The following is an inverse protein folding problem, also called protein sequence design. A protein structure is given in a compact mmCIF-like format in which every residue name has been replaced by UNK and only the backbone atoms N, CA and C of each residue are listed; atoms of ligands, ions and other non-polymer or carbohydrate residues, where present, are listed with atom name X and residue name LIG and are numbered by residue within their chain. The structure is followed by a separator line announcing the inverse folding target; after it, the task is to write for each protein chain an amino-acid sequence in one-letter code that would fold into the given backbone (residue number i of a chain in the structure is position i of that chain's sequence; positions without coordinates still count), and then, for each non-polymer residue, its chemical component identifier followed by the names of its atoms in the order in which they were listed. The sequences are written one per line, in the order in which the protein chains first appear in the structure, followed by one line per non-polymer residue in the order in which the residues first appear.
data_IF_290454374142
#
_entry.id   IF_290454374142
#
_cell.length_a   1.000
_cell.length_b   1.000
_cell.length_c   1.000
_cell.angle_alpha   90.00
_cell.angle_beta   90.00
_cell.angle_gamma   90.00
#
_symmetry.space_group_name_H-M   'P 1'
#
loop_
_entity.id
_entity.type
_entity.pdbx_description
1 polymer ?
#
# COMPACT_ATOMS: atom_id res chain seq x y z
N UNK A 1 -17.69 -59.78 -0.03
CA UNK A 1 -16.45 -58.36 0.55
C UNK A 1 -17.10 -57.32 1.15
N UNK A 2 -17.05 -57.45 2.24
CA UNK A 2 -17.36 -56.57 3.54
C UNK A 2 -17.13 -54.86 2.94
N UNK A 3 -17.99 -54.51 2.99
CA UNK A 3 -17.87 -52.67 2.38
C UNK A 3 -17.33 -52.13 3.70
N UNK A 4 -15.98 -51.58 3.20
CA UNK A 4 -15.68 -50.60 4.55
C UNK A 4 -16.66 -49.25 4.53
N UNK A 5 -16.98 -49.35 5.48
CA UNK A 5 -17.88 -47.97 6.20
C UNK A 5 -16.49 -47.41 6.57
N UNK A 6 -16.83 -45.90 6.25
CA UNK A 6 -16.12 -44.70 6.86
C UNK A 6 -16.56 -44.78 7.85
N UNK A 7 -15.22 -44.42 9.08
CA UNK A 7 -15.62 -44.31 10.76
C UNK A 7 -16.51 -43.60 10.68
N UNK A 8 -17.29 -43.83 11.48
CA UNK A 8 -18.98 -42.43 11.89
C UNK A 8 -18.52 -41.27 12.36
N UNK A 9 -17.29 -41.21 13.63
CA UNK A 9 -16.51 -39.66 14.03
C UNK A 9 -15.57 -39.08 12.51
N UNK A 10 -15.09 -39.89 11.59
CA UNK A 10 -14.85 -39.21 10.03
C UNK A 10 -15.93 -38.45 9.96
N UNK A 11 -16.50 -39.22 9.31
CA UNK A 11 -17.84 -38.58 8.46
C UNK A 11 -18.64 -37.45 9.21
N UNK A 12 -18.75 -37.19 10.77
CA UNK A 12 -19.56 -36.56 11.89
C UNK A 12 -19.01 -35.33 11.43
N UNK A 13 -17.39 -35.55 11.47
CA UNK A 13 -16.62 -34.02 11.83
C UNK A 13 -16.04 -33.70 10.23
N UNK A 14 -15.98 -34.38 9.14
CA UNK A 14 -15.92 -33.88 8.23
C UNK A 14 -17.10 -33.16 7.25
N UNK A 15 -18.10 -33.76 7.56
CA UNK A 15 -19.71 -33.43 6.40
C UNK A 15 -20.77 -32.74 7.44
N UNK A 16 -19.88 -31.94 8.38
CA UNK A 16 -21.25 -31.13 9.29
C UNK A 16 -21.47 -29.84 8.32
N UNK A 17 -23.27 -29.69 8.19
CA UNK A 17 -23.55 -29.39 7.24
C UNK A 17 -23.03 -27.39 7.85
N UNK A 18 -23.00 -26.69 6.95
CA UNK A 18 -22.65 -25.28 6.94
C UNK A 18 -23.82 -24.39 7.01
N UNK A 19 -23.87 -23.34 8.30
CA UNK A 19 -25.19 -22.40 8.23
C UNK A 19 -24.70 -21.78 7.02
N UNK A 20 -25.92 -20.96 6.95
CA UNK A 20 -26.15 -19.91 5.93
C UNK A 20 -25.16 -18.70 5.80
N UNK A 21 -24.64 -17.86 4.42
CA UNK A 21 -23.59 -16.73 4.97
C UNK A 21 -24.84 -15.21 4.72
N UNK A 22 -24.46 -14.17 4.83
CA UNK A 22 -25.35 -13.38 4.62
C UNK A 22 -24.85 -12.81 3.01
N UNK A 23 -25.89 -12.53 2.66
CA UNK A 23 -26.41 -12.08 1.24
C UNK A 23 -25.23 -11.18 0.63
N UNK A 24 -24.80 -9.75 1.30
CA UNK A 24 -23.95 -9.10 0.89
C UNK A 24 -22.51 -8.98 1.37
N UNK A 25 -22.23 -10.22 1.35
CA UNK A 25 -20.91 -10.94 1.74
C UNK A 25 -20.22 -10.84 0.34
N UNK A 26 -19.02 -10.55 -0.11
CA UNK A 26 -18.43 -10.29 -1.13
C UNK A 26 -17.71 -11.58 -1.73
N UNK A 27 -17.93 -12.36 -2.64
CA UNK A 27 -17.55 -13.55 -3.13
C UNK A 27 -16.29 -13.29 -3.74
N UNK A 28 -15.42 -14.24 -3.84
CA UNK A 28 -13.94 -14.15 -3.76
C UNK A 28 -14.02 -14.58 -5.83
N UNK A 29 -13.49 -13.52 -6.33
CA UNK A 29 -13.10 -13.90 -7.85
C UNK A 29 -12.70 -13.16 -8.20
N UNK A 30 -11.15 -13.45 -8.92
CA UNK A 30 -10.36 -12.95 -9.50
C UNK A 30 -10.66 -11.94 -10.59
N UNK A 31 -9.91 -11.02 -11.44
CA UNK A 31 -9.72 -10.30 -12.61
C UNK A 31 -10.02 -11.45 -13.68
N UNK A 32 -10.72 -11.38 -14.65
CA UNK A 32 -10.83 -12.59 -16.00
C UNK A 32 -9.97 -12.15 -17.20
N UNK A 33 -8.98 -12.14 -17.75
CA UNK A 33 -7.90 -11.79 -18.91
C UNK A 33 -8.83 -12.07 -19.95
N UNK A 34 -9.49 -12.85 -19.99
CA UNK A 34 -10.68 -13.01 -21.14
C UNK A 34 -10.94 -11.47 -21.49
N UNK A 35 -11.49 -10.96 -20.93
CA UNK A 35 -11.99 -9.50 -20.81
C UNK A 35 -10.64 -8.27 -21.33
N UNK A 36 -9.65 -9.00 -21.20
CA UNK A 36 -8.07 -7.88 -22.40
C UNK A 36 -7.65 -7.66 -21.17
N UNK A 37 -7.23 -6.84 -21.12
CA UNK A 37 -5.96 -6.49 -20.22
C UNK A 37 -6.08 -4.23 -19.72
N UNK A 38 -6.93 -4.86 -18.99
CA UNK A 38 -7.35 -3.50 -18.29
C UNK A 38 -6.87 -3.00 -16.72
N UNK A 39 -5.70 -2.60 -16.96
CA UNK A 39 -4.96 -2.47 -14.71
C UNK A 39 -6.34 -1.64 -14.18
N UNK A 40 -7.18 -1.01 -14.53
CA UNK A 40 -7.95 -0.50 -13.19
C UNK A 40 -8.91 -1.22 -13.30
N UNK A 41 -9.47 -2.28 -13.65
CA UNK A 41 -10.57 -3.27 -13.59
C UNK A 41 -9.85 -4.63 -12.71
N UNK A 42 -8.40 -4.67 -13.62
CA UNK A 42 -7.49 -5.56 -12.63
C UNK A 42 -6.83 -5.07 -10.82
N UNK A 43 -7.25 -3.86 -10.90
CA UNK A 43 -6.83 -3.53 -9.23
C UNK A 43 -8.26 -3.40 -8.34
N UNK A 44 -8.91 -3.10 -9.20
CA UNK A 44 -10.86 -3.25 -8.96
C UNK A 44 -10.65 -4.68 -7.84
N UNK A 45 -10.38 -5.64 -9.05
CA UNK A 45 -10.41 -6.73 -8.85
C UNK A 45 -10.02 -7.04 -7.36
N UNK A 46 -8.78 -6.60 -6.88
CA UNK A 46 -7.83 -7.15 -5.56
C UNK A 46 -8.89 -7.16 -4.16
N UNK A 47 -9.91 -6.19 -4.09
CA UNK A 47 -11.25 -6.42 -3.25
C UNK A 47 -12.14 -7.90 -3.11
N UNK A 48 -11.92 -8.87 -4.43
CA UNK A 48 -12.28 -9.96 -4.27
C UNK A 48 -11.25 -11.00 -4.93
N UNK A 49 -9.70 -10.49 -4.19
CA UNK A 49 -8.86 -11.31 -4.37
C UNK A 49 -8.54 -12.83 -3.48
N UNK A 50 -8.10 -11.72 -2.31
CA UNK A 50 -7.97 -12.46 -1.28
C UNK A 50 -6.75 -12.15 -0.62
N UNK A 51 -6.26 -12.32 0.33
CA UNK A 51 -5.57 -11.99 0.97
C UNK A 51 -4.43 -10.64 0.97
N UNK A 52 -3.12 -10.75 0.53
CA UNK A 52 -2.52 -9.08 0.41
C UNK A 52 -3.44 -8.57 -0.45
N UNK A 53 -4.21 -9.29 -1.69
CA UNK A 53 -4.86 -8.03 -2.53
C UNK A 53 -5.68 -7.13 -1.81
N UNK A 54 -7.28 -8.13 -1.40
CA UNK A 54 -7.68 -7.15 -0.68
C UNK A 54 -7.48 -6.33 0.43
N UNK A 55 -6.13 -6.36 1.15
CA UNK A 55 -5.64 -5.51 1.55
C UNK A 55 -4.92 -4.00 1.02
N UNK A 56 -4.49 -4.48 0.13
CA UNK A 56 -4.14 -3.40 -0.93
C UNK A 56 -5.55 -2.32 -0.91
N UNK A 57 -6.77 -3.48 -1.54
CA UNK A 57 -7.52 -2.87 -2.14
C UNK A 57 -8.28 -2.00 -1.02
N UNK A 58 -8.61 -2.42 0.21
CA UNK A 58 -8.70 -1.34 1.38
C UNK A 58 -8.03 -0.30 1.65
N UNK A 59 -6.52 -0.42 1.59
CA UNK A 59 -5.89 0.52 1.80
C UNK A 59 -6.32 1.57 0.91
N UNK A 60 -6.78 1.13 -0.62
CA UNK A 60 -6.85 2.35 -1.84
C UNK A 60 -8.16 2.87 -1.09
N UNK A 61 -8.97 2.28 -0.68
CA UNK A 61 -10.63 2.77 -0.12
C UNK A 61 -10.08 4.18 0.68
N UNK A 62 -8.97 3.36 2.07
CA UNK A 62 -9.32 4.24 3.20
C UNK A 62 -8.34 5.56 2.42
N UNK A 63 -7.18 5.25 1.86
CA UNK A 63 -6.61 6.80 1.12
C UNK A 63 -7.76 7.47 0.71
N UNK A 64 -8.52 7.21 -0.70
CA UNK A 64 -9.46 7.77 -0.95
C UNK A 64 -10.04 8.50 -0.10
N UNK A 65 -10.87 8.10 0.93
CA UNK A 65 -11.70 8.50 2.18
C UNK A 65 -10.72 10.19 2.77
N UNK A 66 -9.87 9.82 3.30
CA UNK A 66 -8.83 10.69 3.68
C UNK A 66 -8.45 11.70 2.46
N UNK A 67 -8.64 11.67 1.05
CA UNK A 67 -8.68 12.77 0.16
C UNK A 67 -10.03 13.33 -0.05
N UNK A 68 -10.90 12.82 -0.21
CA UNK A 68 -12.32 13.38 -0.10
C UNK A 68 -12.52 13.88 1.11
N UNK A 69 -12.59 13.68 2.52
CA UNK A 69 -12.14 14.39 3.42
C UNK A 69 -11.52 15.60 3.95
N UNK A 70 -10.57 15.24 3.25
CA UNK A 70 -9.50 16.60 2.76
C UNK A 70 -9.84 17.74 1.94
N UNK A 71 -10.72 17.44 0.81
CA UNK A 71 -11.42 18.14 0.20
C UNK A 71 -12.89 19.01 0.44
N UNK A 72 -13.35 18.61 1.61
CA UNK A 72 -14.25 18.90 1.91
C UNK A 72 -14.61 20.48 2.58
N UNK A 73 -15.40 21.48 1.90
CA UNK A 73 -15.22 23.09 2.39
C UNK A 73 -15.27 22.72 4.31
N UNK A 74 -14.44 23.50 4.43
CA UNK A 74 -14.04 24.22 6.18
C UNK A 74 -15.04 25.48 5.98
N UNK A 75 -16.38 25.75 6.98
CA UNK A 75 -16.95 27.12 7.82
C UNK A 75 -15.79 28.27 7.97
N UNK A 76 -15.45 28.83 7.49
CA UNK A 76 -14.44 29.71 7.96
C UNK A 76 -15.02 30.20 9.26
N UNK A 77 -13.81 29.89 9.92
CA UNK A 77 -13.55 30.19 11.17
C UNK A 77 -12.80 31.62 11.79
N UNK A 78 -14.02 32.52 11.87
CA UNK A 78 -13.16 33.75 12.32
C UNK A 78 -11.99 34.12 13.16
N UNK A 79 -11.03 33.40 12.70
CA UNK A 79 -9.68 33.66 14.32
C UNK A 79 -8.80 33.18 13.86
N UNK A 80 -7.54 34.23 13.65
CA UNK A 80 -5.98 33.92 14.13
C UNK A 80 -5.63 33.57 12.82
N UNK A 81 -4.80 34.03 12.17
CA UNK A 81 -3.17 34.65 11.76
C UNK A 81 -2.69 33.21 11.27
N UNK A 82 -2.20 33.60 9.71
CA UNK A 82 -1.13 32.57 9.19
C UNK A 82 -0.88 31.47 9.03
N UNK A 83 -2.15 31.01 9.33
CA UNK A 83 -2.10 28.89 9.22
C UNK A 83 -2.42 28.64 7.54
N UNK A 84 -1.92 28.11 6.92
CA UNK A 84 -2.34 27.85 5.53
C UNK A 84 -3.56 27.10 5.86
N UNK A 85 -4.47 27.31 4.77
CA UNK A 85 -6.29 26.79 4.52
C UNK A 85 -6.04 25.61 5.39
N UNK A 86 -7.24 25.64 6.45
CA UNK A 86 -7.62 24.40 7.02
C UNK A 86 -8.54 23.39 6.08
N UNK A 87 -7.69 22.09 5.96
CA UNK A 87 -8.14 21.19 5.32
C UNK A 87 -9.22 20.11 6.29
N UNK A 88 -10.54 19.25 5.78
CA UNK A 88 -11.29 18.64 6.40
C UNK A 88 -10.56 17.13 7.18
N UNK A 89 -8.93 17.05 6.33
CA UNK A 89 -8.36 15.95 7.23
C UNK A 89 -6.80 16.22 7.01
N UNK A 90 -6.11 16.18 7.84
CA UNK A 90 -4.76 16.42 7.90
C UNK A 90 -4.19 14.98 7.88
N UNK A 91 -3.31 14.94 6.49
CA UNK A 91 -2.72 13.65 6.55
C UNK A 91 -1.17 13.80 6.60
N UNK A 92 -0.51 12.81 7.21
CA UNK A 92 0.36 12.66 7.73
C UNK A 92 1.41 11.58 6.95
N UNK A 93 2.44 11.33 6.51
CA UNK A 93 3.24 10.64 5.44
C UNK A 93 4.56 10.49 6.23
N UNK A 94 4.55 9.17 7.20
CA UNK A 94 5.70 8.39 7.38
C UNK A 94 6.64 7.85 6.38
N UNK A 95 7.68 7.60 5.68
CA UNK A 95 8.61 7.06 5.07
C UNK A 95 9.81 6.45 5.83
N UNK A 96 10.37 5.48 6.01
CA UNK A 96 11.77 4.82 5.96
C UNK A 96 12.63 5.67 4.95
N UNK A 97 14.35 6.03 5.39
CA UNK A 97 15.13 6.45 4.43
C UNK A 97 15.41 5.24 3.36
N UNK A 98 15.02 3.98 3.45
CA UNK A 98 15.48 3.22 1.81
C UNK A 98 14.34 3.14 0.94
N UNK A 99 12.94 4.02 1.62
CA UNK A 99 12.33 4.33 0.67
C UNK A 99 12.52 5.64 -0.36
N UNK A 100 13.63 6.30 0.12
CA UNK A 100 14.23 7.44 -0.64
C UNK A 100 15.20 7.19 -1.34
N UNK A 101 15.98 6.11 -0.96
CA UNK A 101 17.30 5.45 -2.08
C UNK A 101 16.32 4.95 -3.09
N UNK A 102 15.16 4.00 -3.20
CA UNK A 102 14.46 3.79 -4.14
C UNK A 102 14.14 4.89 -5.35
N UNK A 103 13.08 3.81 -5.94
CA UNK A 103 12.71 5.13 -6.69
C UNK A 103 11.45 5.31 -6.16
N UNK A 104 10.49 5.00 -5.32
CA UNK A 104 9.59 5.79 -4.92
C UNK A 104 9.73 6.82 -4.15
N UNK A 105 10.86 7.53 -4.31
CA UNK A 105 11.47 8.78 -3.93
C UNK A 105 10.51 9.80 -5.22
N UNK A 106 10.53 9.54 -5.98
CA UNK A 106 9.53 10.51 -7.26
C UNK A 106 7.85 10.21 -6.98
N UNK A 107 7.34 9.48 -6.43
CA UNK A 107 6.21 9.45 -5.70
C UNK A 107 5.76 10.10 -4.65
N UNK A 108 6.94 10.22 -3.65
CA UNK A 108 6.92 11.20 -2.43
C UNK A 108 6.69 12.45 -3.18
N UNK A 109 7.70 13.03 -3.93
CA UNK A 109 8.19 14.01 -4.30
C UNK A 109 6.62 14.50 -5.14
N UNK A 110 6.14 13.71 -5.82
CA UNK A 110 4.58 14.28 -6.38
C UNK A 110 3.44 14.71 -5.06
N UNK A 111 3.40 13.86 -4.32
CA UNK A 111 2.43 13.91 -3.27
C UNK A 111 3.19 15.24 -2.50
N UNK A 112 4.41 15.56 -2.41
CA UNK A 112 4.60 16.90 -1.36
C UNK A 112 4.33 18.14 -1.88
N UNK A 113 5.17 18.01 -3.92
CA UNK A 113 4.95 18.97 -4.76
C UNK A 113 3.70 19.92 -5.19
N UNK A 114 2.91 18.33 -5.06
CA UNK A 114 1.07 18.67 -5.28
C UNK A 114 0.39 19.11 -4.23
N UNK A 115 1.09 19.38 -3.00
CA UNK A 115 0.51 19.69 -1.66
C UNK A 115 -0.66 18.72 -0.98
N UNK A 116 -0.72 17.44 -1.86
CA UNK A 116 -1.47 15.93 -1.17
C UNK A 116 -1.27 15.46 0.41
N UNK A 117 -0.41 16.25 1.01
CA UNK A 117 -0.18 15.73 2.25
C UNK A 117 0.47 16.71 3.09
N UNK A 118 0.02 17.15 3.98
CA UNK A 118 0.38 18.10 5.05
C UNK A 118 1.48 18.05 6.28
N UNK A 119 1.64 16.67 6.54
CA UNK A 119 3.22 16.60 7.22
C UNK A 119 3.80 15.39 6.62
N UNK A 120 5.47 15.48 6.75
CA UNK A 120 6.23 14.50 6.01
C UNK A 120 6.88 13.91 7.61
N UNK A 121 7.11 12.76 7.81
CA UNK A 121 7.94 12.40 8.92
C UNK A 121 8.99 11.16 8.01
N UNK A 122 9.89 11.90 8.94
CA UNK A 122 11.12 10.76 7.59
C UNK A 122 12.31 10.45 8.61
N UNK A 123 13.67 9.62 8.65
CA UNK A 123 14.83 9.23 9.51
C UNK A 123 15.66 10.43 8.50
N UNK A 124 16.99 10.40 8.89
CA UNK A 124 17.80 11.34 8.66
C UNK A 124 18.46 10.82 7.05
N UNK A 125 18.40 9.28 6.34
CA UNK A 125 18.68 9.28 5.55
C UNK A 125 17.60 9.49 4.39
N UNK A 126 16.81 9.69 5.14
CA UNK A 126 15.53 9.77 4.12
C UNK A 126 15.59 11.48 3.78
N UNK A 127 16.17 12.33 4.26
CA UNK A 127 16.62 13.54 3.80
C UNK A 127 17.59 13.90 2.80
N UNK A 128 18.53 13.37 3.67
CA UNK A 128 20.21 13.65 3.03
C UNK A 128 20.23 12.86 1.64
N UNK A 129 19.36 11.85 1.22
CA UNK A 129 19.70 10.80 0.13
C UNK A 129 18.85 11.38 -0.34
N UNK A 130 17.70 12.69 -0.51
CA UNK A 130 16.76 13.38 -1.39
C UNK A 130 18.13 14.22 -1.97
N UNK A 131 18.49 14.89 -1.60
CA UNK A 131 19.49 16.36 -1.86
C UNK A 131 20.39 15.30 -2.30
N UNK A 132 21.15 14.49 -2.14
CA UNK A 132 22.80 13.49 -2.77
C UNK A 132 21.92 13.49 -4.19
N UNK A 133 20.79 12.71 -4.09
CA UNK A 133 20.29 12.24 -6.00
C UNK A 133 19.72 13.62 -6.33
N UNK A 134 20.26 14.78 -6.47
CA UNK A 134 20.11 15.74 -6.94
C UNK A 134 21.55 16.12 -7.68
N UNK A 135 22.65 15.43 -6.37
CA UNK A 135 23.86 16.02 -7.10
C UNK A 135 24.38 14.70 -7.99
N UNK A 136 24.32 13.26 -7.59
CA UNK A 136 24.84 12.08 -8.05
C UNK A 136 23.40 10.88 -8.47
N UNK A 137 23.25 10.11 -9.21
CA UNK A 137 22.55 9.46 -9.41
C UNK A 137 22.81 7.91 -7.90
N UNK A 138 21.74 6.90 -7.69
CA UNK A 138 22.14 5.67 -7.24
C UNK A 138 22.05 4.53 -8.37
N UNK A 139 22.32 3.62 -8.01
CA UNK A 139 22.38 2.27 -9.40
C UNK A 139 22.18 1.39 -8.16
N UNK A 140 21.22 0.45 -8.94
CA UNK A 140 21.03 -1.15 -8.84
C UNK A 140 22.08 -2.12 -8.90
N UNK A 141 21.45 -2.33 -8.00
CA UNK A 141 22.53 -3.62 -7.76
C UNK A 141 22.20 -4.99 -6.85
N UNK A 142 23.07 -6.29 -6.53
CA UNK A 142 22.77 -7.15 -5.88
C UNK A 142 22.66 -7.03 -4.61
N UNK A 143 21.53 -7.91 -3.09
CA UNK A 143 21.55 -8.24 -2.31
C UNK A 143 23.21 -8.90 -1.86
N UNK A 144 23.26 -9.80 -2.75
CA UNK A 144 24.17 -10.74 -2.74
C UNK A 144 26.18 -10.50 -2.79
N UNK A 145 26.08 -9.13 -3.17
CA UNK A 145 27.25 -8.46 -3.75
C UNK A 145 27.92 -8.54 -2.73
N UNK A 146 29.17 -9.17 -2.34
CA UNK A 146 30.11 -8.94 -1.71
C UNK A 146 30.86 -7.35 -0.37
N UNK A 147 30.65 -7.43 0.88
CA UNK A 147 30.68 -6.25 1.34
C UNK A 147 32.21 -6.14 1.39
N UNK A 148 33.31 -6.60 1.36
CA UNK A 148 34.76 -6.68 1.14
C UNK A 148 34.76 -6.22 -0.21
N UNK A 149 34.56 -6.58 -1.73
CA UNK A 149 35.17 -5.82 -2.68
C UNK A 149 34.28 -4.63 -2.89
N UNK A 150 32.56 -4.43 -2.55
CA UNK A 150 32.12 -3.06 -2.59
C UNK A 150 32.99 -1.87 -2.13
N UNK A 151 33.61 -2.22 -0.76
CA UNK A 151 34.34 -1.42 0.14
C UNK A 151 35.83 -0.92 -0.25
N UNK A 152 36.56 -2.09 -0.86
CA UNK A 152 37.68 -1.98 -1.97
C UNK A 152 37.58 -0.93 -3.14
N UNK A 153 36.23 -1.09 -3.53
CA UNK A 153 35.98 0.26 -4.80
C UNK A 153 35.63 1.39 -4.30
N UNK A 154 35.18 1.43 -2.79
CA UNK A 154 34.60 2.94 -2.45
C UNK A 154 33.05 3.10 -2.77
N UNK A 155 32.31 1.67 -2.70
CA UNK A 155 30.50 1.70 -2.77
C UNK A 155 30.31 1.00 -1.83
N UNK A 156 29.07 1.67 -1.60
CA UNK A 156 27.75 1.73 -0.26
C UNK A 156 26.93 0.83 -1.10
N UNK A 157 26.66 -0.06 -0.26
CA UNK A 157 25.55 -1.06 -0.13
C UNK A 157 24.95 -0.94 1.44
#
# INVERSE_FOLDING_TARGET
MAEQHAPFVAMDAVLMPSMALPDDMPRIKGYDFNQGVDHHALLQSFLTTGFQASSVAHAIQEINKMIEKRLEPLEEEEGCGSSPSHSGCTIFLGYTSNLISSGVRESIRYLAQHKMVDVIVTTAGGVEEDFIKCLAPTYLGEFSLSGKELRQRGINR
#
